data_IF_624193206514
#
_entry.id   IF_624193206514
#
_cell.length_a   1.000
_cell.length_b   1.000
_cell.length_c   1.000
_cell.angle_alpha   90.00
_cell.angle_beta   90.00
_cell.angle_gamma   90.00
#
_symmetry.space_group_name_H-M   'P 1'
#
loop_
_entity.id
_entity.type
_entity.pdbx_description
1 polymer ?
#
# COMPACT_ATOMS: atom_id res chain seq x y z
N UNK A 1 -7.71 -5.88 -18.04
CA UNK A 1 -8.62 -5.20 -19.39
C UNK A 1 -7.22 -5.29 -20.60
N UNK A 2 -7.40 -5.47 -21.63
CA UNK A 2 -6.48 -5.95 -22.57
C UNK A 2 -5.98 -4.65 -23.04
N UNK A 3 -4.51 -4.71 -23.61
CA UNK A 3 -3.85 -3.92 -23.92
C UNK A 3 -3.81 -3.36 -25.82
N UNK A 4 -3.31 -2.59 -25.96
CA UNK A 4 -3.63 -2.06 -27.51
C UNK A 4 -3.71 -3.33 -28.48
N UNK A 5 -2.75 -4.05 -28.53
CA UNK A 5 -1.79 -5.27 -29.12
C UNK A 5 -3.09 -6.59 -29.13
N UNK A 6 -3.44 -6.65 -27.76
CA UNK A 6 -4.42 -7.61 -27.50
C UNK A 6 -5.83 -7.26 -28.23
N UNK A 7 -6.19 -6.13 -28.23
CA UNK A 7 -7.28 -5.80 -28.73
C UNK A 7 -7.12 -5.88 -30.15
N UNK A 8 -6.41 -5.47 -30.66
CA UNK A 8 -6.38 -5.43 -31.90
C UNK A 8 -6.09 -6.89 -32.57
N UNK A 9 -5.38 -7.88 -32.02
CA UNK A 9 -5.80 -8.82 -32.64
C UNK A 9 -6.93 -9.49 -31.69
N UNK A 10 -7.56 -9.03 -30.94
CA UNK A 10 -8.71 -9.36 -30.56
C UNK A 10 -10.10 -9.16 -31.87
N UNK A 11 -10.07 -7.83 -32.32
CA UNK A 11 -10.16 -7.22 -33.16
C UNK A 11 -10.01 -7.67 -34.58
N UNK A 12 -9.10 -8.15 -34.93
CA UNK A 12 -8.71 -9.10 -35.72
C UNK A 12 -9.36 -10.78 -36.53
N UNK A 13 -9.62 -11.18 -35.02
CA UNK A 13 -10.74 -11.90 -34.91
C UNK A 13 -11.95 -12.13 -35.14
N UNK A 14 -12.61 -10.62 -35.09
CA UNK A 14 -13.94 -10.80 -35.37
C UNK A 14 -14.58 -10.41 -36.42
N UNK A 15 -16.13 -11.09 -36.98
CA UNK A 15 -16.49 -10.74 -37.95
C UNK A 15 -17.27 -9.95 -38.29
N UNK A 16 -16.90 -9.15 -39.47
CA UNK A 16 -16.74 -7.40 -39.95
C UNK A 16 -17.88 -7.33 -39.86
N UNK A 17 -18.63 -7.48 -39.07
CA UNK A 17 -19.80 -7.09 -38.68
C UNK A 17 -19.72 -7.55 -37.17
N UNK A 18 -19.93 -6.28 -36.13
CA UNK A 18 -19.84 -6.34 -34.82
C UNK A 18 -20.50 -6.00 -34.17
N UNK A 19 -21.29 -6.63 -33.01
CA UNK A 19 -22.35 -6.52 -31.84
C UNK A 19 -21.71 -5.81 -30.45
N UNK A 20 -22.14 -5.13 -29.82
CA UNK A 20 -22.08 -4.11 -28.54
C UNK A 20 -21.51 -5.42 -27.74
N UNK A 21 -21.77 -6.77 -27.97
CA UNK A 21 -21.23 -8.03 -26.54
C UNK A 21 -19.76 -8.41 -27.33
N UNK A 22 -19.63 -8.63 -28.74
CA UNK A 22 -18.27 -8.63 -28.99
C UNK A 22 -17.52 -7.53 -29.47
N UNK A 23 -17.74 -6.15 -29.43
CA UNK A 23 -17.16 -5.12 -28.56
C UNK A 23 -16.45 -5.45 -27.58
N UNK A 24 -17.10 -5.45 -26.50
CA UNK A 24 -17.22 -5.44 -25.23
C UNK A 24 -16.05 -6.38 -24.92
N UNK A 25 -16.51 -7.50 -25.14
CA UNK A 25 -15.32 -9.21 -25.25
C UNK A 25 -14.00 -8.55 -25.90
N UNK A 26 -14.10 -7.75 -27.13
CA UNK A 26 -12.86 -7.79 -27.73
C UNK A 26 -11.97 -6.70 -27.01
N UNK A 27 -12.34 -5.61 -26.42
CA UNK A 27 -11.86 -4.66 -25.54
C UNK A 27 -11.65 -4.83 -24.16
N UNK A 28 -12.28 -5.57 -23.01
CA UNK A 28 -12.32 -5.77 -22.09
C UNK A 28 -12.84 -5.07 -21.26
N UNK A 29 -13.97 -4.25 -21.70
CA UNK A 29 -15.16 -2.92 -21.33
C UNK A 29 -16.50 -3.27 -21.10
N UNK A 30 -17.39 -3.61 -20.56
CA UNK A 30 -18.45 -3.76 -20.32
C UNK A 30 -19.64 -2.74 -20.58
N UNK A 31 -18.91 -1.30 -20.72
CA UNK A 31 -19.81 -0.19 -20.61
C UNK A 31 -19.88 0.25 -22.00
N UNK A 32 -20.29 -0.21 -22.94
CA UNK A 32 -20.13 0.11 -24.22
C UNK A 32 -20.79 0.74 -24.63
N UNK A 33 -22.24 1.04 -24.29
CA UNK A 33 -23.48 1.59 -24.20
C UNK A 33 -23.06 3.37 -24.42
N UNK A 34 -22.64 3.82 -23.20
CA UNK A 34 -22.12 5.29 -23.41
C UNK A 34 -21.06 5.54 -24.40
N UNK A 35 -20.22 4.38 -25.21
CA UNK A 35 -19.85 4.92 -26.69
C UNK A 35 -20.88 5.01 -27.72
N UNK A 36 -21.98 4.85 -27.49
CA UNK A 36 -22.92 5.05 -28.58
C UNK A 36 -23.66 6.59 -28.72
N UNK A 37 -23.19 7.38 -26.85
CA UNK A 37 -23.93 8.45 -27.40
C UNK A 37 -22.53 9.64 -27.35
N UNK A 38 -21.37 8.87 -28.24
CA UNK A 38 -19.96 9.80 -28.69
C UNK A 38 -20.95 10.28 -30.24
N UNK A 39 -20.78 10.74 -30.76
CA UNK A 39 -21.41 11.53 -32.37
C UNK A 39 -20.34 10.93 -33.19
N UNK A 40 -18.82 10.80 -32.65
CA UNK A 40 -17.75 10.53 -33.42
C UNK A 40 -17.71 8.95 -33.62
N UNK A 41 -19.01 8.43 -32.80
CA UNK A 41 -18.64 6.80 -32.77
C UNK A 41 -19.45 5.88 -33.82
N UNK A 42 -18.75 5.08 -34.41
CA UNK A 42 -19.53 4.40 -35.83
C UNK A 42 -21.18 3.94 -35.83
N UNK A 43 -21.87 4.55 -36.53
CA UNK A 43 -22.95 4.56 -36.50
C UNK A 43 -22.96 2.78 -36.77
N UNK A 44 -24.67 1.92 -36.72
CA UNK A 44 -24.47 0.49 -37.19
C UNK A 44 -25.86 0.37 -37.66
N UNK A 45 -26.08 -0.67 -38.52
CA UNK A 45 -27.65 -1.07 -38.86
C UNK A 45 -27.90 -1.83 -37.98
N UNK A 46 -29.47 -1.63 -38.04
CA UNK A 46 -29.84 -2.75 -36.99
C UNK A 46 -30.34 -4.44 -37.98
N UNK A 47 -30.71 -5.60 -37.36
CA UNK A 47 -31.36 -6.35 -37.80
C UNK A 47 -32.77 -5.65 -37.80
N UNK A 48 -32.91 -7.14 -38.73
CA UNK A 48 -34.57 -6.87 -39.37
C UNK A 48 -35.84 -6.86 -37.94
N UNK A 49 -35.76 -7.09 -36.93
CA UNK A 49 -35.80 -6.51 -36.02
C UNK A 49 -35.98 -5.50 -34.73
N UNK A 50 -34.86 -4.58 -35.26
CA UNK A 50 -34.53 -3.86 -34.98
C UNK A 50 -33.57 -3.51 -32.54
N UNK A 51 -33.35 -5.38 -32.72
CA UNK A 51 -32.84 -5.23 -31.67
C UNK A 51 -31.67 -5.32 -31.11
N UNK A 52 -30.30 -5.86 -32.47
CA UNK A 52 -29.27 -6.25 -32.18
C UNK A 52 -28.26 -5.00 -33.43
N UNK A 53 -28.24 -4.14 -32.79
CA UNK A 53 -27.26 -3.41 -33.55
C UNK A 53 -25.81 -3.83 -34.25
N UNK A 54 -25.46 -3.93 -35.56
CA UNK A 54 -24.24 -4.21 -36.13
C UNK A 54 -23.30 -3.23 -36.85
N UNK A 55 -22.14 -3.48 -36.18
CA UNK A 55 -21.40 -2.23 -36.87
C UNK A 55 -20.06 -3.03 -37.56
N UNK A 56 -19.64 -2.08 -38.12
CA UNK A 56 -18.49 -2.17 -39.21
C UNK A 56 -17.02 -2.44 -38.23
N UNK A 57 -16.80 -3.37 -38.28
CA UNK A 57 -15.48 -3.85 -37.28
C UNK A 57 -14.76 -2.76 -37.36
N UNK A 58 -13.80 -2.23 -38.50
CA UNK A 58 -12.53 -1.84 -38.83
C UNK A 58 -12.65 -0.41 -38.18
N UNK A 59 -14.30 0.11 -38.85
CA UNK A 59 -14.62 1.46 -38.32
C UNK A 59 -14.72 1.72 -36.70
N UNK A 60 -14.90 0.71 -35.91
CA UNK A 60 -14.82 0.48 -34.55
C UNK A 60 -13.42 0.07 -34.08
N UNK A 61 -12.75 -0.30 -34.74
CA UNK A 61 -11.38 -0.51 -34.15
C UNK A 61 -10.64 0.75 -33.98
N UNK A 62 -11.24 1.62 -35.76
CA UNK A 62 -10.44 2.59 -35.97
C UNK A 62 -10.78 4.10 -35.29
N UNK A 63 -12.03 3.76 -34.84
CA UNK A 63 -12.29 4.95 -33.61
C UNK A 63 -11.89 4.52 -32.37
N UNK A 64 -11.67 3.29 -31.96
CA UNK A 64 -11.20 3.15 -30.73
C UNK A 64 -10.05 3.13 -30.48
N UNK A 65 -8.97 2.94 -31.56
CA UNK A 65 -7.39 2.72 -31.67
C UNK A 65 -7.25 5.05 -31.68
N UNK A 66 -8.26 5.66 -32.09
CA UNK A 66 -8.22 7.35 -32.02
C UNK A 66 -8.33 7.49 -30.92
N UNK A 67 -9.09 6.82 -30.01
CA UNK A 67 -9.82 7.23 -28.15
C UNK A 67 -8.14 7.78 -27.78
N UNK A 68 -8.00 8.58 -26.41
CA UNK A 68 -7.48 8.80 -25.74
C UNK A 68 -7.23 7.69 -24.78
N UNK A 69 -8.07 7.35 -24.56
CA UNK A 69 -8.34 5.99 -23.95
C UNK A 69 -7.92 4.22 -24.09
N UNK A 70 -7.65 4.46 -25.77
CA UNK A 70 -6.89 3.44 -26.13
C UNK A 70 -5.35 3.66 -26.32
N UNK A 71 -4.88 4.76 -26.22
CA UNK A 71 -3.29 5.07 -26.37
C UNK A 71 -2.41 4.61 -25.55
N UNK A 72 -1.42 3.72 -26.00
CA UNK A 72 0.15 2.94 -25.42
C UNK A 72 0.52 3.92 -24.17
N UNK A 73 0.43 5.35 -24.10
CA UNK A 73 1.05 6.09 -23.54
C UNK A 73 0.39 6.78 -22.52
N UNK A 74 -1.06 6.37 -22.19
CA UNK A 74 -1.96 6.51 -21.66
C UNK A 74 -1.36 6.93 -20.24
N UNK A 75 -1.80 7.87 -18.79
CA UNK A 75 -1.93 7.81 -17.51
C UNK A 75 -2.92 6.81 -17.30
N UNK A 76 -3.42 6.04 -17.31
CA UNK A 76 -4.02 4.87 -16.41
C UNK A 76 -3.89 3.98 -15.92
N UNK A 77 -4.45 3.06 -15.05
CA UNK A 77 -3.97 1.75 -14.32
C UNK A 77 -3.09 0.89 -15.04
N UNK A 78 -2.67 1.05 -16.34
CA UNK A 78 -1.97 0.20 -16.89
C UNK A 78 -0.62 0.26 -16.00
N UNK A 79 -0.03 -1.01 -16.65
CA UNK A 79 1.42 -0.89 -15.74
C UNK A 79 1.96 -0.91 -13.99
N UNK A 80 0.03 -0.59 -13.17
CA UNK A 80 0.89 -0.32 -12.09
C UNK A 80 1.71 -0.88 -11.00
N UNK A 81 1.65 -2.09 -11.26
CA UNK A 81 2.66 -3.03 -10.88
C UNK A 81 4.15 -2.51 -10.90
N UNK A 82 4.24 -2.16 -12.43
CA UNK A 82 5.33 -1.72 -12.55
C UNK A 82 5.72 -0.37 -12.05
N UNK A 83 4.92 0.74 -12.30
CA UNK A 83 4.69 1.78 -11.62
C UNK A 83 4.59 1.56 -9.64
N UNK A 84 4.33 0.72 -8.98
CA UNK A 84 4.37 0.76 -7.73
C UNK A 84 6.09 0.21 -7.40
N UNK A 85 6.24 -0.39 -7.86
CA UNK A 85 7.82 -1.08 -8.18
C UNK A 85 8.82 0.03 -8.04
N UNK A 86 8.84 0.98 -9.13
CA UNK A 86 9.97 1.82 -9.65
C UNK A 86 9.78 3.01 -8.71
N UNK A 87 8.80 3.10 -7.65
CA UNK A 87 8.26 4.44 -7.65
C UNK A 87 8.55 4.67 -6.45
N UNK A 88 9.55 5.71 -5.84
CA UNK A 88 10.28 6.13 -4.32
C UNK A 88 9.77 7.30 -4.55
N UNK A 89 8.61 7.54 -3.41
CA UNK A 89 8.34 9.13 -3.15
C UNK A 89 9.60 9.64 -2.02
N UNK A 90 9.27 11.11 -1.94
CA UNK A 90 10.65 11.43 -0.88
C UNK A 90 9.98 11.75 0.78
N UNK A 91 9.08 11.19 0.66
CA UNK A 91 7.83 11.16 1.93
C UNK A 91 7.32 9.70 1.79
N UNK A 92 6.90 9.26 3.30
CA UNK A 92 6.38 7.87 3.92
C UNK A 92 4.51 8.23 3.25
N UNK A 93 4.64 9.26 3.70
CA UNK A 93 2.72 9.63 4.09
C UNK A 93 2.44 10.36 2.14
N UNK A 94 1.69 10.00 2.07
CA UNK A 94 1.39 11.00 0.79
C UNK A 94 -0.47 11.23 0.99
N UNK A 95 -0.37 12.30 0.11
CA UNK A 95 -2.29 12.53 0.35
C UNK A 95 -2.67 12.02 -1.15
N UNK A 96 -3.80 11.93 -1.41
CA UNK A 96 -4.83 11.75 -2.65
C UNK A 96 -4.19 12.55 -3.88
N UNK A 97 -3.57 13.53 -4.06
CA UNK A 97 -3.08 14.11 -5.08
C UNK A 97 -1.53 13.45 -5.26
N UNK A 98 -0.49 13.59 -4.24
CA UNK A 98 0.96 12.98 -3.95
C UNK A 98 0.32 11.52 -4.44
N UNK A 99 -0.13 10.78 -4.16
CA UNK A 99 -0.64 9.45 -4.44
C UNK A 99 -0.97 9.23 -6.11
N UNK A 100 -2.06 10.01 -6.69
CA UNK A 100 -2.06 10.40 -8.08
C UNK A 100 -0.83 10.65 -8.63
N UNK A 101 -0.34 11.62 -8.15
CA UNK A 101 0.56 12.21 -9.20
C UNK A 101 2.24 11.36 -9.25
N UNK A 102 2.22 10.39 -8.13
CA UNK A 102 3.60 9.86 -7.56
C UNK A 102 3.08 8.36 -8.89
N UNK A 103 1.52 7.75 -8.81
CA UNK A 103 1.43 6.88 -9.45
C UNK A 103 0.49 6.81 -11.31
N UNK A 104 1.05 8.22 -11.69
CA UNK A 104 0.55 8.78 -13.00
C UNK A 104 -1.20 8.19 -12.98
N UNK A 105 -1.90 8.85 -11.87
CA UNK A 105 -3.68 8.33 -12.29
C UNK A 105 -4.01 9.83 -12.02
N UNK A 106 -5.36 9.74 -11.91
CA UNK A 106 -6.59 10.67 -11.47
C UNK A 106 -6.51 10.46 -9.90
N UNK A 107 -6.54 11.74 -9.23
CA UNK A 107 -7.28 11.81 -7.45
C UNK A 107 -8.44 10.90 -8.10
N UNK A 108 -9.30 11.13 -8.59
CA UNK A 108 -10.82 10.38 -9.17
C UNK A 108 -10.71 8.76 -8.85
N UNK A 109 -9.32 8.24 -9.55
CA UNK A 109 -8.82 6.89 -9.71
C UNK A 109 -8.37 6.09 -8.46
N UNK A 110 -8.05 7.48 -7.75
CA UNK A 110 -7.11 6.90 -6.35
C UNK A 110 -8.25 6.76 -5.39
N UNK A 111 -9.59 8.04 -5.47
CA UNK A 111 -10.38 7.62 -4.74
C UNK A 111 -11.41 6.73 -4.66
N UNK A 112 -11.57 6.14 -6.14
CA UNK A 112 -12.29 5.03 -6.47
C UNK A 112 -11.60 3.48 -5.52
N UNK A 113 -10.36 3.49 -5.43
CA UNK A 113 -9.99 2.81 -4.79
C UNK A 113 -10.59 2.50 -2.97
N UNK A 114 -10.76 3.71 -2.70
CA UNK A 114 -10.79 4.36 -0.99
C UNK A 114 -12.70 3.40 -1.12
N UNK A 115 -13.41 3.81 -2.31
CA UNK A 115 -14.77 3.56 -2.65
C UNK A 115 -14.96 2.16 -2.77
N UNK A 116 -14.21 1.64 -3.32
CA UNK A 116 -14.40 -0.06 -3.65
C UNK A 116 -14.40 -0.87 -2.42
N UNK A 117 -13.09 -0.57 -2.04
CA UNK A 117 -12.21 -1.19 -0.79
C UNK A 117 -12.33 -0.45 0.44
N UNK A 118 -13.51 -0.60 1.07
CA UNK A 118 -13.53 0.91 2.18
C UNK A 118 -13.21 -0.34 3.48
N UNK A 119 -12.58 0.94 3.96
CA UNK A 119 -12.00 -0.15 5.74
C UNK A 119 -12.89 -1.04 6.24
N UNK A 120 -14.42 -0.74 6.29
CA UNK A 120 -15.43 -1.41 7.05
C UNK A 120 -16.30 -2.38 6.43
N UNK A 121 -15.68 -2.79 5.29
CA UNK A 121 -16.77 -3.67 4.56
C UNK A 121 -15.56 -4.69 3.73
N UNK A 122 -15.10 -4.48 2.97
CA UNK A 122 -13.89 -4.70 2.56
C UNK A 122 -13.04 -5.93 3.47
N UNK A 123 -13.47 -7.01 2.74
CA UNK A 123 -12.37 -8.46 3.41
C UNK A 123 -10.39 -8.04 2.70
N UNK A 124 -10.43 -6.83 2.18
CA UNK A 124 -9.23 -6.84 2.04
C UNK A 124 -8.95 -4.96 1.27
N UNK A 125 -9.19 -4.14 2.56
CA UNK A 125 -9.36 -2.93 2.02
C UNK A 125 -8.16 -2.10 1.67
N UNK A 126 -9.05 -0.80 0.70
CA UNK A 126 -7.71 0.06 0.41
C UNK A 126 -7.05 0.78 1.65
N UNK A 127 -5.55 0.58 2.02
CA UNK A 127 -5.15 1.86 3.02
C UNK A 127 -5.80 2.70 3.46
N UNK A 128 -6.54 2.76 4.79
CA UNK A 128 -6.28 3.86 5.46
C UNK A 128 -5.62 5.39 5.78
N UNK A 129 -6.39 6.34 5.51
CA UNK A 129 -5.57 7.42 5.77
C UNK A 129 -5.46 7.88 6.77
N UNK A 130 -4.44 8.80 7.31
CA UNK A 130 -4.53 9.15 8.99
C UNK A 130 -5.80 10.18 8.96
N UNK A 131 -5.33 11.07 10.23
CA UNK A 131 -5.87 12.17 10.41
C UNK A 131 -6.02 13.30 9.55
N UNK A 132 -4.65 13.55 8.63
CA UNK A 132 -4.72 14.58 7.83
C UNK A 132 -5.06 14.32 6.67
N UNK A 133 -5.54 12.89 6.13
CA UNK A 133 -5.80 12.93 4.65
C UNK A 133 -4.92 11.84 4.09
N UNK A 134 -3.67 11.72 4.60
CA UNK A 134 -2.61 11.03 4.08
C UNK A 134 -2.78 9.25 4.28
N UNK A 135 -1.84 8.75 3.77
CA UNK A 135 -1.12 7.09 3.51
C UNK A 135 -0.20 6.70 3.69
N UNK A 136 -0.06 6.05 4.10
CA UNK A 136 1.42 4.82 4.49
C UNK A 136 1.66 4.63 2.87
N UNK A 137 2.57 5.08 1.95
CA UNK A 137 2.81 4.57 0.77
C UNK A 137 3.56 3.37 1.13
N UNK A 138 4.30 2.79 2.50
CA UNK A 138 4.49 0.92 1.76
C UNK A 138 3.66 -0.01 1.90
N UNK A 139 2.52 0.67 2.95
CA UNK A 139 1.18 -0.14 2.64
C UNK A 139 -0.02 0.38 1.26
N UNK A 140 0.36 1.23 0.69
CA UNK A 140 -0.36 1.58 -0.54
C UNK A 140 0.46 0.49 -1.66
N UNK A 141 1.29 0.38 -1.52
CA UNK A 141 2.38 -0.27 -2.10
C UNK A 141 2.57 -1.50 -2.38
N UNK A 142 2.17 -2.29 -0.65
CA UNK A 142 1.75 -3.67 -0.27
C UNK A 142 0.73 -4.44 -1.49
N UNK A 143 -0.86 -3.22 -1.16
CA UNK A 143 -1.96 -3.60 -1.32
C UNK A 143 -2.06 -3.59 -3.07
N UNK A 144 -1.23 -2.57 -3.75
CA UNK A 144 -1.09 -2.73 -5.07
C UNK A 144 -0.44 -4.13 -5.76
N UNK A 145 0.18 -4.72 -5.08
CA UNK A 145 1.08 -5.97 -5.19
C UNK A 145 0.66 -6.73 -5.26
N UNK A 146 -0.14 -7.52 -3.73
CA UNK A 146 -0.22 -8.54 -3.33
C UNK A 146 -1.85 -8.78 -4.24
N UNK A 147 -2.23 -7.33 -4.91
CA UNK A 147 -3.19 -8.04 -6.14
C UNK A 147 -3.40 -9.41 -7.69
N UNK A 148 -2.09 -8.56 -7.58
CA UNK A 148 -1.17 -9.05 -9.02
C UNK A 148 -0.29 -10.19 -8.56
N UNK A 149 0.04 -10.40 -7.17
CA UNK A 149 1.68 -11.64 -6.95
C UNK A 149 0.34 -12.54 -5.67
N UNK A 150 -0.52 -13.50 -6.03
CA UNK A 150 -1.10 -14.54 -5.44
C UNK A 150 -0.13 -15.15 -4.10
N UNK A 151 -0.94 -15.51 -3.32
CA UNK A 151 0.02 -16.61 -2.51
C UNK A 151 0.09 -18.10 -3.30
N UNK A 152 1.41 -18.68 -3.13
CA UNK A 152 1.57 -19.97 -3.98
C UNK A 152 0.28 -20.98 -3.85
N UNK A 153 0.20 -21.63 -4.60
CA UNK A 153 -0.86 -22.44 -4.59
C UNK A 153 -0.47 -23.76 -3.07
N UNK A 154 -1.69 -24.25 -2.62
CA UNK A 154 -1.74 -25.51 -2.23
C UNK A 154 -1.22 -26.96 -2.99
N UNK A 155 -0.99 -27.53 -2.77
CA UNK A 155 -0.44 -28.82 -3.12
C UNK A 155 -1.68 -29.83 -2.99
N UNK A 156 -1.51 -30.79 -3.47
CA UNK A 156 -3.04 -31.92 -3.72
C UNK A 156 -2.95 -32.43 -2.12
N UNK A 157 -2.25 -32.02 -1.28
CA UNK A 157 -3.00 -32.26 0.61
C UNK A 157 -3.41 -31.28 1.15
N UNK A 158 -3.61 -30.42 0.11
CA UNK A 158 -3.83 -28.60 0.55
C UNK A 158 -3.47 -28.14 1.65
N UNK A 159 -1.79 -28.56 2.04
CA UNK A 159 -1.16 -27.64 2.65
C UNK A 159 -0.19 -27.09 1.11
N UNK A 160 0.31 -26.08 1.63
CA UNK A 160 0.91 -25.38 0.91
C UNK A 160 2.60 -25.36 1.15
N UNK A 161 3.43 -25.99 0.03
CA UNK A 161 4.61 -26.30 0.03
C UNK A 161 5.45 -24.87 1.28
N UNK A 162 6.27 -24.58 1.75
CA UNK A 162 6.72 -24.14 2.45
C UNK A 162 7.93 -23.20 2.24
N UNK A 163 8.74 -23.61 0.99
CA UNK A 163 9.57 -23.48 0.15
C UNK A 163 9.18 -22.02 -0.62
N UNK A 164 8.01 -22.32 -1.09
CA UNK A 164 7.53 -21.63 -2.55
C UNK A 164 6.74 -20.21 -1.76
N UNK A 165 6.42 -21.01 -0.31
CA UNK A 165 6.16 -19.25 0.32
C UNK A 165 7.03 -18.81 0.81
N UNK A 166 8.15 -19.25 1.42
CA UNK A 166 8.77 -18.29 1.53
C UNK A 166 9.92 -17.29 0.70
N UNK A 167 10.06 -18.12 -0.61
CA UNK A 167 10.74 -17.93 -1.83
C UNK A 167 9.23 -16.31 -2.24
N UNK A 168 8.16 -16.53 -2.53
CA UNK A 168 7.21 -15.81 -2.29
C UNK A 168 7.41 -14.33 -1.29
N UNK A 169 7.39 -14.71 -0.12
CA UNK A 169 7.85 -13.74 1.13
C UNK A 169 8.68 -12.85 0.58
N UNK A 170 9.59 -13.52 0.15
CA UNK A 170 10.91 -12.70 0.46
C UNK A 170 11.62 -11.99 -0.99
N UNK A 171 10.34 -12.45 -1.97
CA UNK A 171 10.77 -12.06 -3.50
C UNK A 171 11.02 -10.08 -3.23
N UNK A 172 10.69 -9.13 -2.48
CA UNK A 172 10.58 -7.86 -2.29
C UNK A 172 11.26 -7.21 -0.98
N UNK A 173 12.10 -8.50 -0.70
CA UNK A 173 12.30 -8.04 0.85
C UNK A 173 13.35 -7.01 0.91
N UNK A 174 14.00 -6.71 0.43
CA UNK A 174 15.03 -5.70 0.00
C UNK A 174 14.95 -4.32 -0.62
N UNK A 175 13.33 -4.30 -1.13
CA UNK A 175 12.78 -3.55 -1.23
C UNK A 175 12.99 -1.86 -0.61
N UNK A 176 13.90 -0.78 -0.98
CA UNK A 176 14.18 0.65 -0.15
C UNK A 176 14.89 0.02 1.12
N UNK A 177 15.70 -1.03 0.89
CA UNK A 177 17.32 -0.78 1.86
C UNK A 177 18.42 0.34 1.40
N UNK A 178 18.54 0.35 0.05
CA UNK A 178 19.41 1.44 -0.75
C UNK A 178 19.13 2.47 -0.15
N UNK A 179 19.64 3.92 -0.08
CA UNK A 179 19.56 4.86 0.47
C UNK A 179 19.43 5.48 -0.60
N UNK A 180 18.00 6.41 -0.78
CA UNK A 180 17.82 7.19 -1.41
C UNK A 180 18.43 9.11 -0.89
N UNK A 181 18.77 9.36 -1.83
CA UNK A 181 19.34 10.92 -1.42
C UNK A 181 20.27 10.51 -0.01
N UNK A 182 20.79 9.63 -0.03
CA UNK A 182 21.48 9.18 1.37
C UNK A 182 20.76 8.96 2.52
N UNK A 183 19.30 8.63 2.35
CA UNK A 183 18.60 8.40 3.60
C UNK A 183 17.95 6.68 3.37
N UNK A 184 17.66 6.18 4.36
CA UNK A 184 16.49 5.23 4.17
C UNK A 184 15.50 5.47 4.63
N UNK A 185 14.49 5.64 3.81
CA UNK A 185 12.97 6.03 3.92
C UNK A 185 12.36 4.44 5.06
N UNK A 186 12.25 4.48 6.49
CA UNK A 186 11.10 4.14 7.14
C UNK A 186 9.95 4.12 7.13
N UNK A 187 9.01 3.33 7.37
CA UNK A 187 7.64 3.84 7.46
C UNK A 187 7.11 3.94 9.18
N UNK A 188 6.00 4.89 9.46
CA UNK A 188 5.76 4.79 10.47
C UNK A 188 5.57 3.54 11.72
N UNK A 189 6.15 2.16 10.85
CA UNK A 189 6.63 0.92 11.91
C UNK A 189 8.24 1.32 11.63
N UNK A 190 8.36 1.60 11.63
CA UNK A 190 10.47 1.93 11.31
C UNK A 190 10.48 0.62 10.64
N UNK A 191 10.01 0.50 9.18
CA UNK A 191 10.36 -1.00 8.83
C UNK A 191 10.45 0.08 7.14
N UNK A 192 11.29 -0.82 6.06
CA UNK A 192 11.51 -0.17 4.92
C UNK A 192 10.25 -1.03 4.41
N UNK A 193 10.07 -0.38 2.92
CA UNK A 193 9.06 -0.90 1.93
C UNK A 193 8.69 -2.57 1.86
N UNK A 194 10.06 -2.99 1.76
CA UNK A 194 10.59 -4.35 1.33
C UNK A 194 10.09 -4.98 2.67
N UNK A 195 10.59 -4.92 3.98
CA UNK A 195 10.23 -5.61 5.34
C UNK A 195 8.66 -5.15 5.38
N UNK A 196 8.24 -4.18 5.39
CA UNK A 196 6.47 -4.09 5.36
C UNK A 196 6.03 -4.73 4.11
N UNK A 197 6.32 -5.07 3.23
CA UNK A 197 6.09 -6.16 1.98
C UNK A 197 5.95 -7.55 2.54
N UNK A 198 6.62 -7.93 2.84
CA UNK A 198 7.30 -9.02 4.03
C UNK A 198 6.06 -9.44 4.77
N UNK A 199 6.07 -8.09 5.85
CA UNK A 199 5.02 -8.65 7.04
C UNK A 199 3.56 -8.13 6.26
N UNK A 200 3.06 -8.03 5.39
CA UNK A 200 1.93 -8.00 4.87
C UNK A 200 1.33 -9.33 3.68
N UNK A 201 2.44 -9.98 3.24
CA UNK A 201 2.60 -11.22 2.86
C UNK A 201 2.78 -12.49 3.91
N UNK A 202 3.40 -12.12 4.84
CA UNK A 202 3.64 -12.75 6.12
C UNK A 202 2.15 -13.03 6.53
N UNK A 203 1.06 -11.98 6.77
CA UNK A 203 -0.04 -12.00 7.17
C UNK A 203 -1.32 -12.63 6.56
N UNK A 204 -0.94 -12.25 4.91
CA UNK A 204 -2.04 -13.27 3.78
C UNK A 204 -1.27 -14.24 3.76
N UNK A 205 -0.32 -15.35 4.40
CA UNK A 205 -0.30 -16.79 4.78
C UNK A 205 -1.27 -17.16 5.71
N UNK A 206 -0.41 -16.55 6.68
CA UNK A 206 -1.33 -16.63 8.14
C UNK A 206 -2.73 -16.96 7.61
N UNK A 207 -3.79 -16.05 7.01
CA UNK A 207 -5.00 -15.89 6.98
C UNK A 207 -5.28 -17.20 5.57
N UNK A 208 -4.32 -17.45 5.36
CA UNK A 208 -4.35 -18.38 4.79
C UNK A 208 -4.06 -20.15 4.83
N UNK A 209 -4.21 -20.04 6.52
CA UNK A 209 -3.92 -21.61 7.27
C UNK A 209 -1.99 -21.43 7.13
N UNK A 210 -1.15 -20.45 6.62
CA UNK A 210 -0.09 -20.94 6.48
C UNK A 210 0.82 -20.92 7.66
N UNK A 211 1.32 -21.04 8.44
CA UNK A 211 2.60 -21.13 9.42
C UNK A 211 3.62 -20.49 8.71
N UNK A 212 3.86 -19.05 9.33
CA UNK A 212 5.10 -18.10 8.86
C UNK A 212 5.55 -17.95 10.65
N UNK A 213 6.55 -19.14 10.93
CA UNK A 213 7.19 -18.48 11.76
C UNK A 213 7.63 -17.31 12.78
N UNK A 214 7.50 -16.83 13.82
CA UNK A 214 7.73 -14.95 13.76
C UNK A 214 9.01 -15.38 14.10
N UNK A 215 9.99 -15.87 14.79
CA UNK A 215 11.58 -15.98 14.82
C UNK A 215 12.41 -15.86 13.63
N UNK A 216 11.76 -16.72 12.67
CA UNK A 216 12.25 -16.59 11.39
C UNK A 216 11.97 -14.98 10.27
N UNK A 217 10.80 -14.94 10.81
CA UNK A 217 10.17 -13.75 10.16
C UNK A 217 11.36 -12.46 10.41
N UNK A 218 11.28 -12.20 11.70
CA UNK A 218 12.56 -11.60 12.51
C UNK A 218 13.76 -11.52 12.23
N UNK A 219 14.32 -12.68 11.95
CA UNK A 219 15.83 -12.93 11.63
C UNK A 219 15.77 -12.60 10.50
N UNK A 220 15.14 -12.67 9.00
CA UNK A 220 14.57 -12.82 8.00
C UNK A 220 14.94 -10.58 7.91
N UNK A 221 13.96 -10.40 8.48
CA UNK A 221 13.72 -8.68 8.52
C UNK A 221 14.83 -8.38 9.39
N UNK A 222 16.27 -8.64 10.14
CA UNK A 222 17.14 -8.21 10.62
C UNK A 222 17.31 -7.47 11.42
N UNK A 223 15.54 -7.77 12.42
CA UNK A 223 14.80 -7.46 13.56
C UNK A 223 15.58 -8.46 14.56
N UNK A 224 16.94 -8.34 15.05
CA UNK A 224 17.74 -9.12 16.25
C UNK A 224 17.75 -8.30 17.30
N UNK A 225 17.31 -7.04 17.55
CA UNK A 225 17.37 -6.83 19.13
C UNK A 225 16.10 -7.21 20.59
N UNK A 226 16.28 -7.29 21.70
CA UNK A 226 15.26 -7.75 22.32
C UNK A 226 14.28 -7.01 22.28
N UNK A 227 12.74 -7.98 22.30
CA UNK A 227 11.78 -7.39 21.74
C UNK A 227 11.37 -6.92 20.57
N UNK A 228 12.09 -7.48 19.82
CA UNK A 228 11.40 -7.04 18.01
C UNK A 228 10.60 -8.28 17.70
N UNK A 229 10.93 -9.71 17.98
CA UNK A 229 10.25 -10.63 17.77
C UNK A 229 8.99 -10.83 18.15
N UNK A 230 8.69 -10.10 19.44
CA UNK A 230 7.66 -10.00 20.24
C UNK A 230 6.72 -8.78 19.84
N UNK A 231 7.34 -8.05 19.54
CA UNK A 231 6.76 -6.92 18.73
C UNK A 231 5.94 -7.17 17.56
N UNK A 232 6.27 -8.35 16.26
CA UNK A 232 6.12 -8.79 15.19
C UNK A 232 4.98 -9.62 15.38
N UNK A 233 5.47 -10.59 16.40
CA UNK A 233 4.20 -11.20 16.84
C UNK A 233 2.71 -10.39 17.08
N UNK A 234 3.24 -8.91 18.16
CA UNK A 234 1.87 -8.42 18.56
C UNK A 234 1.20 -7.70 17.79
N UNK A 235 1.85 -7.46 16.51
CA UNK A 235 1.96 -6.77 15.26
C UNK A 235 0.98 -7.58 14.04
N UNK A 236 1.45 -8.43 13.77
CA UNK A 236 0.60 -9.79 13.03
C UNK A 236 -0.54 -9.90 13.99
N UNK A 237 -0.78 -10.43 14.73
CA UNK A 237 -2.16 -10.38 15.89
C UNK A 237 -2.81 -9.42 15.42
N UNK A 238 -2.54 -8.12 15.86
CA UNK A 238 -3.12 -7.10 15.53
C UNK A 238 -3.58 -6.83 14.49
N UNK A 239 -3.14 -7.12 13.35
CA UNK A 239 -3.55 -7.36 11.53
C UNK A 239 -4.49 -8.28 11.62
N UNK A 240 -4.44 -9.43 12.19
CA UNK A 240 -5.10 -10.49 12.20
C UNK A 240 -6.65 -10.29 12.40
N UNK A 241 -6.74 -9.58 13.62
CA UNK A 241 -7.62 -9.14 14.65
C UNK A 241 -9.10 -8.35 13.95
N UNK A 242 -8.47 -7.72 12.83
CA UNK A 242 -9.12 -7.10 11.86
C UNK A 242 -8.73 -6.05 10.93
N UNK A 243 -9.66 -5.27 9.91
CA UNK A 243 -8.91 -4.93 8.89
C UNK A 243 -9.04 -2.95 9.25
N UNK A 244 -9.12 -3.09 10.56
CA UNK A 244 -9.05 -1.38 11.59
C UNK A 244 -7.72 -1.42 11.62
N UNK A 245 -6.72 -2.19 12.24
CA UNK A 245 -5.64 -2.31 12.84
C UNK A 245 -4.51 -1.70 12.01
N UNK A 246 -4.25 -0.43 11.68
CA UNK A 246 -3.00 0.10 11.61
C UNK A 246 -4.06 1.93 11.08
N UNK A 247 -4.88 2.07 11.86
CA UNK A 247 -5.13 3.21 11.92
C UNK A 247 -3.60 4.07 12.18
N UNK A 248 -3.12 5.05 11.03
CA UNK A 248 -1.90 6.02 11.73
C UNK A 248 -2.88 6.64 12.96
N UNK A 249 -1.86 6.31 13.93
CA UNK A 249 -2.27 7.31 15.39
C UNK A 249 -1.96 9.09 14.70
N UNK A 250 -3.46 9.50 14.28
CA UNK A 250 -3.26 10.89 14.21
C UNK A 250 -1.84 11.58 14.31
N UNK A 251 -1.21 12.16 13.73
CA UNK A 251 -0.42 13.53 14.54
C UNK A 251 -1.42 14.00 15.18
N UNK A 252 -0.59 13.81 16.71
CA UNK A 252 -0.90 14.91 17.64
C UNK A 252 -1.00 15.97 16.95
N UNK A 253 -2.46 16.98 16.60
CA UNK A 253 -2.89 17.89 16.44
C UNK A 253 -1.34 19.10 16.27
N UNK A 254 -1.39 19.58 15.21
CA UNK A 254 -0.87 21.17 15.48
C UNK A 254 -0.80 22.01 16.46
N UNK A 255 -0.14 21.09 17.50
CA UNK A 255 0.08 22.15 19.16
C UNK A 255 1.32 22.39 18.65
N UNK A 256 1.60 23.73 18.80
CA UNK A 256 3.33 24.21 18.01
C UNK A 256 3.97 23.53 19.30
N UNK A 257 5.58 22.88 18.78
CA UNK A 257 5.99 21.88 19.75
C UNK A 257 6.11 21.37 20.86
N UNK A 258 5.01 20.49 21.58
CA UNK A 258 4.39 20.19 22.73
C UNK A 258 6.03 19.53 22.90
N UNK A 259 6.58 20.29 23.91
CA UNK A 259 7.95 19.99 24.39
C UNK A 259 7.49 19.55 25.76
N UNK A 260 8.41 18.44 26.07
CA UNK A 260 7.99 17.71 27.59
C UNK A 260 9.35 17.34 28.36
N UNK A 261 9.03 17.31 29.52
CA UNK A 261 10.26 17.41 30.60
C UNK A 261 10.55 15.61 30.32
N UNK A 262 11.59 15.28 30.66
CA UNK A 262 11.85 13.93 30.57
C UNK A 262 11.67 12.97 31.21
N UNK A 263 10.49 13.14 32.69
CA UNK A 263 9.59 12.40 33.06
C UNK A 263 8.20 12.07 32.41
N UNK A 264 8.21 12.98 31.73
CA UNK A 264 6.64 13.17 31.15
C UNK A 264 6.46 12.75 29.47
N UNK A 265 8.12 12.62 28.90
CA UNK A 265 8.64 12.04 27.84
C UNK A 265 8.57 10.52 28.02
N UNK A 266 9.29 9.93 29.52
CA UNK A 266 9.06 8.70 29.35
C UNK A 266 7.61 7.81 29.98
N UNK A 267 6.71 8.93 30.46
CA UNK A 267 5.50 8.37 30.99
C UNK A 267 4.61 8.74 29.17
N UNK A 268 4.60 9.63 28.52
CA UNK A 268 4.57 9.58 27.18
C UNK A 268 4.73 8.48 26.39
N UNK A 269 5.97 7.69 26.12
CA UNK A 269 6.33 6.68 25.48
C UNK A 269 6.40 5.43 25.61
N UNK A 270 5.70 5.50 27.09
CA UNK A 270 5.59 3.98 27.94
C UNK A 270 6.73 3.38 28.64
N UNK A 271 7.87 4.68 28.48
CA UNK A 271 9.58 4.08 29.06
C UNK A 271 9.46 4.17 30.49
N UNK A 272 10.75 3.53 31.15
CA UNK A 272 11.06 4.47 32.41
C UNK A 272 11.85 5.50 32.36
N UNK A 273 12.20 6.18 32.96
CA UNK A 273 12.80 7.55 33.45
C UNK A 273 14.44 7.45 32.86
N UNK A 274 14.78 6.11 33.49
CA UNK A 274 16.28 5.89 33.16
C UNK A 274 16.46 5.67 31.45
N UNK A 275 15.58 5.04 30.69
CA UNK A 275 15.73 4.51 29.27
C UNK A 275 16.23 5.86 28.37
N UNK A 276 14.76 7.02 28.86
CA UNK A 276 15.18 8.31 28.19
C UNK A 276 16.13 8.76 28.33
N UNK A 277 16.89 8.87 29.62
CA UNK A 277 18.48 8.80 30.02
C UNK A 277 19.28 8.57 29.46
N UNK A 278 19.49 7.16 29.44
CA UNK A 278 20.55 6.28 28.45
C UNK A 278 20.20 6.87 27.12
N UNK A 279 18.66 6.83 26.06
CA UNK A 279 19.25 7.60 25.23
C UNK A 279 19.97 8.64 24.94
N UNK A 280 19.40 9.68 25.90
CA UNK A 280 20.09 11.30 25.79
C UNK A 280 21.60 11.03 26.04
N UNK A 281 22.17 9.90 26.46
CA UNK A 281 23.81 9.65 26.99
C UNK A 281 24.25 8.95 26.00
N UNK A 282 23.99 8.25 25.73
CA UNK A 282 24.48 6.82 24.39
C UNK A 282 24.59 7.57 22.62
N UNK A 283 23.50 8.38 22.31
CA UNK A 283 23.36 9.13 21.29
C UNK A 283 23.39 10.36 21.45
N UNK A 284 24.56 11.04 21.81
CA UNK A 284 24.82 12.19 21.49
C UNK A 284 25.70 12.71 19.89
N UNK A 285 25.40 14.04 19.70
CA UNK A 285 25.80 14.28 18.12
C UNK A 285 27.15 13.94 18.34
N UNK A 286 28.51 13.65 19.20
CA UNK A 286 29.56 13.16 19.24
C UNK A 286 29.93 11.91 19.11
N UNK A 287 28.94 11.18 18.88
CA UNK A 287 29.15 9.34 19.37
C UNK A 287 28.02 8.66 18.13
N UNK A 288 27.38 9.46 17.64
CA UNK A 288 26.48 8.48 16.67
C UNK A 288 25.69 9.67 15.78
N UNK A 289 25.36 8.99 14.39
CA UNK A 289 25.46 9.87 13.20
C UNK A 289 23.56 10.68 13.18
N UNK A 290 22.83 9.89 14.03
CA UNK A 290 21.26 10.17 14.52
C UNK A 290 21.02 10.45 15.86
N UNK A 291 21.71 11.95 16.66
CA UNK A 291 21.38 11.75 17.80
C UNK A 291 20.30 12.13 18.37
N UNK A 292 20.27 11.49 19.72
CA UNK A 292 18.49 11.84 20.64
C UNK A 292 18.49 13.21 20.39
N UNK A 293 17.17 13.38 20.19
CA UNK A 293 16.84 14.89 20.07
C UNK A 293 17.16 15.60 21.40
N UNK A 294 17.75 16.78 20.99
CA UNK A 294 18.08 18.03 21.60
C UNK A 294 17.49 18.50 22.62
N UNK A 295 17.95 18.94 23.76
CA UNK A 295 17.06 19.74 24.97
C UNK A 295 16.78 21.00 24.29
N UNK A 296 16.02 22.02 24.78
CA UNK A 296 16.16 23.17 24.94
C UNK A 296 16.78 24.06 26.51
N UNK A 297 16.66 25.26 26.03
CA UNK A 297 17.35 25.51 27.33
C UNK A 297 16.33 25.44 29.04
N UNK A 298 14.89 25.10 28.78
CA UNK A 298 14.36 24.06 29.89
C UNK A 298 14.29 23.22 29.88
N UNK A 299 15.20 22.33 29.53
CA UNK A 299 15.52 20.58 29.46
C UNK A 299 14.45 19.97 28.94
N UNK A 300 13.43 20.53 28.13
CA UNK A 300 12.86 19.80 27.49
C UNK A 300 12.95 19.33 26.53
N UNK A 301 12.51 18.43 25.59
CA UNK A 301 12.67 17.62 24.11
C UNK A 301 11.39 18.16 23.20
N UNK A 302 11.12 18.18 21.90
CA UNK A 302 10.00 18.10 21.00
C UNK A 302 9.71 16.69 20.84
N UNK A 303 8.04 16.11 21.29
CA UNK A 303 7.77 14.94 21.43
C UNK A 303 7.73 14.61 20.11
N UNK A 304 7.59 15.59 18.79
CA UNK A 304 7.42 14.66 17.52
C UNK A 304 8.82 14.14 16.89
N UNK A 305 9.70 15.10 17.46
CA UNK A 305 11.36 14.78 17.59
C UNK A 305 11.70 13.22 17.87
N UNK A 306 11.30 13.04 19.13
CA UNK A 306 11.93 12.29 20.09
C UNK A 306 10.77 11.30 19.21
N UNK A 307 9.63 11.04 19.22
CA UNK A 307 8.78 9.93 18.32
C UNK A 307 9.69 9.41 17.39
N UNK A 308 9.62 10.31 16.29
CA UNK A 308 10.56 10.19 14.73
C UNK A 308 12.06 9.39 15.34
N UNK A 309 12.93 9.78 16.33
CA UNK A 309 13.47 9.34 16.75
C UNK A 309 13.71 7.98 17.13
N UNK A 310 12.89 7.68 18.12
CA UNK A 310 12.37 6.29 19.04
C UNK A 310 11.70 5.56 17.16
N UNK A 311 11.07 5.94 16.58
CA UNK A 311 10.72 4.95 15.65
C UNK A 311 11.63 4.70 14.33
N UNK A 312 12.44 5.53 14.11
CA UNK A 312 13.82 5.56 13.39
C UNK A 312 15.09 4.51 13.78
N UNK A 313 15.34 4.50 15.13
CA UNK A 313 15.64 3.46 15.97
C UNK A 313 14.96 2.54 16.38
N UNK A 314 13.80 2.04 16.40
CA UNK A 314 12.83 0.87 16.89
C UNK A 314 12.98 0.78 18.05
N UNK A 315 12.61 1.82 19.00
CA UNK A 315 12.55 1.79 20.03
C UNK A 315 11.31 1.71 20.67
N UNK A 316 10.54 2.18 19.95
CA UNK A 316 9.03 2.24 20.12
C UNK A 316 7.96 0.92 19.54
N UNK A 317 7.34 0.49 21.29
CA UNK A 317 5.82 -0.40 20.73
C UNK A 317 4.78 0.35 20.31
N UNK A 318 4.21 -0.17 19.60
CA UNK A 318 2.28 0.52 18.54
C UNK A 318 1.92 0.04 20.48
N UNK A 319 0.84 1.37 20.15
CA UNK A 319 0.08 1.60 21.03
C UNK A 319 -0.77 0.69 21.72
N UNK A 320 -0.54 -0.03 22.29
CA UNK A 320 -2.35 -0.42 22.63
C UNK A 320 -3.53 -0.08 22.33
N UNK A 321 -5.08 -0.69 21.82
CA UNK A 321 -5.80 -0.18 21.25
C UNK A 321 -6.64 0.45 22.64
N UNK A 322 -7.08 1.86 22.82
CA UNK A 322 -7.72 2.11 23.65
C UNK A 322 -8.98 1.94 23.48
N UNK A 323 -9.62 1.02 24.65
CA UNK A 323 -10.86 0.43 24.45
C UNK A 323 -11.28 -0.71 25.30
N UNK A 324 -10.31 -1.16 26.24
CA UNK A 324 -11.34 -2.28 27.29
C UNK A 324 -11.84 -0.65 28.51
N UNK A 325 -12.63 -0.01 28.20
CA UNK A 325 -13.51 0.34 28.99
C UNK A 325 -13.98 -0.74 29.90
N UNK A 326 -13.07 -0.48 31.02
CA UNK A 326 -13.70 -1.37 32.46
C UNK A 326 -15.29 -0.66 32.84
N UNK A 327 -15.81 -1.80 32.52
CA UNK A 327 -16.97 -1.45 33.89
C UNK A 327 -17.62 -2.70 33.91
N UNK A 328 -18.20 -2.67 35.49
CA UNK A 328 -18.81 -3.86 36.14
C UNK A 328 -18.74 -5.20 35.74
#
# INVERSE_FOLDING_TARGET
MKNITEVSRAFAALPERVTAAQIAEATGRAHIHNWVQDPSFPGGDKDHGGRTVYRDRDAVWKWYAAQPFARPNRSGPRNLETKVVSAQPKQVLLDTSELADLLGLTRRAVNKYTERYPASEAKDPFPPADADGKRSWSQVRAWFLRKNDPIPAAGEGGARDWADVRVWLLKRAADGSDPVDGRIYLDELGLTIGQRDVVERARLARAADTSVPVEWLAEVLHLEESGQAEWLAELLDVMDAGPVALRPQAPATDEGSRRLGLTALAREFGFNKETIKHYARAYTPEKVDDPFPAKDGRSTRDVAEVRNWLIRNRKLRPAEPDGAAADA
#
